data_IF_916853463549
#
_entry.id   IF_916853463549
#
_cell.length_a   1.000
_cell.length_b   1.000
_cell.length_c   1.000
_cell.angle_alpha   90.00
_cell.angle_beta   90.00
_cell.angle_gamma   90.00
#
_symmetry.space_group_name_H-M   'P 1'
#
loop_
_entity.id
_entity.type
_entity.pdbx_description
1 polymer ?
#
# COMPACT_ATOMS: atom_id res chain seq x y z
N UNK A 1 -0.74 -11.37 3.52
CA UNK A 1 0.45 -12.20 4.36
C UNK A 1 1.83 -12.60 3.09
N UNK A 2 1.38 -12.66 1.99
CA UNK A 2 2.46 -13.07 1.13
C UNK A 2 3.50 -11.52 0.65
N UNK A 3 2.65 -10.57 0.82
CA UNK A 3 3.45 -9.13 0.83
C UNK A 3 4.70 -9.35 1.79
N UNK A 4 4.46 -9.77 3.14
CA UNK A 4 4.90 -9.41 4.11
C UNK A 4 6.31 -10.45 4.33
N UNK A 5 5.86 -11.82 4.15
CA UNK A 5 6.73 -12.73 3.80
C UNK A 5 8.10 -12.06 2.32
N UNK A 6 7.29 -11.77 1.31
CA UNK A 6 8.01 -11.50 -0.34
C UNK A 6 8.74 -9.90 0.46
N UNK A 7 8.76 -9.15 1.14
CA UNK A 7 9.53 -8.15 1.59
C UNK A 7 10.30 -8.60 2.48
N UNK A 8 10.18 -9.48 3.45
CA UNK A 8 11.06 -9.96 4.74
C UNK A 8 12.43 -11.03 3.46
N UNK A 9 12.14 -11.66 2.77
CA UNK A 9 13.11 -12.46 2.72
C UNK A 9 14.13 -11.68 1.63
N UNK A 10 13.47 -10.66 0.50
CA UNK A 10 13.96 -9.83 0.14
C UNK A 10 15.18 -8.85 0.13
N UNK A 11 14.51 -8.23 1.13
CA UNK A 11 15.61 -7.37 2.09
C UNK A 11 16.42 -8.06 3.14
N UNK A 12 15.93 -9.15 3.51
CA UNK A 12 17.26 -10.12 4.42
C UNK A 12 17.96 -10.55 3.47
N UNK A 13 17.90 -10.98 2.03
CA UNK A 13 19.15 -11.66 0.84
C UNK A 13 19.76 -9.84 0.56
N UNK A 14 18.85 -9.05 0.33
CA UNK A 14 19.92 -7.56 0.04
C UNK A 14 20.68 -6.67 0.71
N UNK A 15 20.11 -7.44 2.15
CA UNK A 15 21.17 -6.69 3.68
C UNK A 15 22.51 -7.38 3.48
N UNK A 16 22.50 -8.60 2.96
CA UNK A 16 23.38 -9.43 3.17
C UNK A 16 24.81 -9.06 2.19
N UNK A 17 24.11 -9.29 0.46
CA UNK A 17 24.66 -9.38 -0.68
C UNK A 17 25.06 -8.15 -0.99
N UNK A 18 24.50 -6.54 -1.01
CA UNK A 18 24.35 -5.34 -1.35
C UNK A 18 25.70 -4.54 -0.96
N UNK A 19 25.95 -3.63 -1.30
CA UNK A 19 27.16 -2.56 -1.50
C UNK A 19 26.88 -1.73 -0.50
N UNK A 20 25.34 -1.25 -0.32
CA UNK A 20 25.08 0.35 0.60
C UNK A 20 23.64 -0.77 1.18
N UNK A 21 23.84 -1.24 2.75
CA UNK A 21 22.70 -2.44 3.19
C UNK A 21 21.58 -0.94 3.95
N UNK A 22 21.59 0.63 4.05
CA UNK A 22 21.46 1.25 4.41
C UNK A 22 19.79 1.53 3.16
N UNK A 23 19.91 0.72 2.19
CA UNK A 23 18.93 0.91 1.15
C UNK A 23 17.48 -0.13 1.87
N UNK A 24 16.25 0.37 2.36
CA UNK A 24 14.71 -0.70 2.40
C UNK A 24 13.86 -0.70 1.52
N UNK A 25 13.88 -2.16 1.13
CA UNK A 25 13.11 -2.20 -0.20
C UNK A 25 12.27 -2.76 0.51
N UNK A 26 11.11 -2.01 -0.29
CA UNK A 26 9.59 -2.20 0.12
C UNK A 26 8.76 -1.81 -1.15
N UNK A 27 7.75 -1.92 -0.95
CA UNK A 27 6.70 -2.02 -1.99
C UNK A 27 6.55 -0.63 -2.13
N UNK A 28 6.21 0.11 -3.27
CA UNK A 28 6.32 1.51 -3.48
C UNK A 28 4.83 1.91 -4.17
N UNK A 29 4.44 2.43 -3.94
CA UNK A 29 3.02 3.17 -4.30
C UNK A 29 2.84 3.15 -5.94
N UNK A 30 4.32 3.38 -6.74
CA UNK A 30 3.60 3.42 -7.96
C UNK A 30 3.53 2.01 -9.20
N UNK A 31 4.23 0.76 -7.85
CA UNK A 31 4.11 -0.31 -7.94
C UNK A 31 2.71 -0.69 -7.75
N UNK A 32 2.33 -0.63 -6.49
CA UNK A 32 0.93 -1.08 -6.48
C UNK A 32 -0.18 -0.62 -7.29
N UNK A 33 0.29 0.51 -7.98
CA UNK A 33 -0.67 0.87 -9.18
C UNK A 33 -0.91 0.61 -9.86
N UNK A 34 0.70 -0.22 -10.62
CA UNK A 34 1.04 -0.62 -11.70
C UNK A 34 -0.08 -2.54 -11.48
N UNK A 35 0.33 -2.62 -10.52
CA UNK A 35 -0.20 -4.12 -10.06
C UNK A 35 -1.96 -3.90 -10.17
N UNK A 36 -2.32 -2.77 -10.09
CA UNK A 36 -4.05 -2.64 -9.95
C UNK A 36 -4.60 -2.54 -11.32
N UNK A 37 -3.59 -1.94 -12.38
CA UNK A 37 -3.83 -1.90 -13.68
C UNK A 37 -3.81 -3.05 -14.13
N UNK A 38 -2.91 -3.79 -13.96
CA UNK A 38 -2.59 -5.21 -14.59
C UNK A 38 -3.44 -6.01 -14.67
N UNK A 39 -4.50 -6.54 -13.01
CA UNK A 39 -5.44 -6.70 -12.98
C UNK A 39 -6.82 -6.61 -13.08
N UNK A 40 -6.69 -5.35 -13.25
CA UNK A 40 -7.63 -5.15 -14.20
C UNK A 40 -7.91 -5.54 -15.90
N UNK A 41 -6.87 -5.33 -16.40
CA UNK A 41 -6.61 -5.29 -18.02
C UNK A 41 -6.31 -7.18 -17.41
N UNK A 42 -5.65 -8.32 -17.00
CA UNK A 42 -5.98 -9.43 -16.83
C UNK A 42 -7.70 -10.03 -16.96
N UNK A 43 -8.31 -9.45 -16.17
CA UNK A 43 -9.76 -9.49 -16.15
C UNK A 43 -10.69 -8.88 -17.35
N UNK A 44 -10.24 -7.69 -17.97
CA UNK A 44 -10.75 -7.64 -19.32
C UNK A 44 -10.58 -8.39 -20.65
N UNK A 45 -9.53 -8.96 -20.24
CA UNK A 45 -8.94 -10.05 -21.70
C UNK A 45 -8.48 -11.52 -21.22
N UNK A 46 -9.53 -11.65 -20.20
CA UNK A 46 -9.88 -13.40 -19.65
C UNK A 46 -8.47 -14.07 -19.57
N UNK A 47 -7.34 -13.53 -19.17
CA UNK A 47 -5.85 -14.29 -18.94
C UNK A 47 -5.55 -14.33 -17.57
N UNK A 48 -4.83 -15.36 -17.51
CA UNK A 48 -4.95 -16.06 -16.15
C UNK A 48 -3.68 -14.98 -15.40
N UNK A 49 -3.85 -14.21 -14.28
CA UNK A 49 -2.79 -13.39 -13.71
C UNK A 49 -1.58 -13.57 -13.05
N UNK A 50 -2.06 -14.73 -13.02
CA UNK A 50 -0.58 -15.83 -12.23
C UNK A 50 0.50 -15.49 -13.27
N UNK A 51 -0.04 -16.18 -14.61
CA UNK A 51 0.87 -16.65 -15.83
C UNK A 51 1.66 -14.83 -16.31
N UNK A 52 0.41 -14.31 -16.29
CA UNK A 52 0.64 -12.61 -16.86
C UNK A 52 2.03 -12.12 -15.82
N UNK A 53 1.78 -12.29 -14.53
CA UNK A 53 2.66 -11.75 -13.19
C UNK A 53 3.92 -12.45 -13.51
N UNK A 54 3.99 -14.17 -13.92
CA UNK A 54 5.35 -13.95 -14.17
C UNK A 54 5.66 -14.36 -15.00
N UNK A 55 5.10 -13.80 -16.32
CA UNK A 55 6.05 -13.27 -17.80
C UNK A 55 6.68 -12.29 -17.61
N UNK A 56 5.81 -10.95 -16.60
CA UNK A 56 6.30 -9.74 -16.45
C UNK A 56 7.38 -10.00 -15.84
N UNK A 57 7.14 -10.93 -14.48
CA UNK A 57 8.83 -10.99 -13.59
C UNK A 57 10.15 -11.71 -14.26
N UNK A 58 9.77 -12.65 -15.56
CA UNK A 58 10.67 -13.22 -15.96
C UNK A 58 11.59 -12.13 -16.86
N UNK A 59 10.71 -11.36 -17.55
CA UNK A 59 11.35 -10.61 -18.93
C UNK A 59 11.73 -9.04 -18.05
N UNK A 60 11.42 -8.55 -16.88
CA UNK A 60 12.14 -7.61 -15.97
C UNK A 60 13.35 -8.13 -15.40
N UNK A 61 13.33 -9.20 -15.08
CA UNK A 61 14.65 -10.28 -14.80
C UNK A 61 15.42 -9.94 -15.75
N UNK A 62 15.40 -10.49 -16.89
CA UNK A 62 15.92 -10.74 -18.20
C UNK A 62 16.47 -9.49 -18.55
N UNK A 63 16.13 -7.88 -18.26
CA UNK A 63 16.39 -6.20 -18.99
C UNK A 63 16.78 -6.32 -17.74
N UNK A 64 16.87 -6.51 -16.33
CA UNK A 64 17.74 -6.29 -15.51
C UNK A 64 19.39 -7.21 -15.73
N UNK A 65 19.56 -8.28 -16.03
CA UNK A 65 21.08 -8.72 -16.57
C UNK A 65 21.58 -7.60 -17.90
N UNK A 66 20.37 -7.14 -18.81
CA UNK A 66 21.14 -6.27 -19.92
C UNK A 66 21.75 -5.11 -19.46
N UNK A 67 21.03 -4.70 -18.28
CA UNK A 67 21.01 -3.26 -17.99
C UNK A 67 22.70 -3.39 -17.05
N UNK A 68 22.60 -4.54 -16.33
CA UNK A 68 24.25 -4.91 -15.63
C UNK A 68 25.17 -5.38 -16.77
N UNK A 69 24.91 -5.82 -17.84
CA UNK A 69 25.85 -6.69 -18.93
C UNK A 69 26.67 -5.04 -19.27
N UNK A 70 25.52 -4.28 -19.42
CA UNK A 70 25.71 -2.94 -20.57
C UNK A 70 26.68 -1.84 -19.97
N UNK A 71 26.54 -1.78 -18.11
CA UNK A 71 27.31 -1.04 -17.32
C UNK A 71 26.49 0.50 -17.20
N UNK A 72 24.95 -0.32 -17.44
CA UNK A 72 24.12 0.97 -17.39
C UNK A 72 24.04 2.15 -15.79
N UNK A 73 25.44 2.07 -14.89
CA UNK A 73 25.66 2.91 -13.80
C UNK A 73 26.08 4.03 -14.32
N UNK A 74 27.04 4.05 -15.54
CA UNK A 74 27.19 4.74 -15.54
C UNK A 74 26.63 6.24 -16.64
N UNK A 75 24.80 5.90 -16.72
CA UNK A 75 23.63 6.90 -16.75
C UNK A 75 23.49 7.87 -15.78
N UNK A 76 23.17 6.94 -14.47
CA UNK A 76 23.22 7.68 -13.13
C UNK A 76 24.06 9.10 -13.22
N UNK A 77 25.49 8.78 -13.76
CA UNK A 77 26.24 10.31 -13.68
C UNK A 77 25.72 11.55 -14.39
N UNK A 78 24.57 11.43 -15.04
CA UNK A 78 24.15 12.21 -16.02
C UNK A 78 22.84 12.79 -15.07
N UNK A 79 22.51 12.21 -14.21
CA UNK A 79 21.45 12.69 -12.89
C UNK A 79 21.90 13.77 -12.38
N UNK A 80 21.84 14.75 -12.54
CA UNK A 80 21.87 16.45 -11.53
C UNK A 80 20.99 16.29 -10.23
N UNK A 81 22.18 16.58 -9.31
CA UNK A 81 21.28 16.91 -8.35
C UNK A 81 20.08 17.73 -8.26
N UNK A 82 20.07 18.77 -8.52
CA UNK A 82 18.29 19.31 -9.12
C UNK A 82 17.11 18.62 -9.18
N UNK A 83 17.45 17.38 -10.41
CA UNK A 83 16.96 16.13 -10.19
C UNK A 83 16.47 15.47 -9.31
N UNK A 84 17.61 14.86 -8.31
CA UNK A 84 17.41 13.85 -7.13
C UNK A 84 16.44 15.03 -6.12
N UNK A 85 16.92 16.12 -6.09
CA UNK A 85 16.40 16.92 -4.75
C UNK A 85 14.92 17.06 -5.45
N UNK A 86 14.26 17.61 -6.58
CA UNK A 86 13.17 17.62 -7.11
C UNK A 86 12.58 15.99 -6.87
N UNK A 87 12.66 15.14 -7.47
CA UNK A 87 12.51 13.84 -6.58
C UNK A 87 12.10 13.51 -5.58
N UNK A 88 13.01 13.53 -4.33
CA UNK A 88 12.96 13.77 -3.56
C UNK A 88 11.78 14.22 -2.41
N UNK A 89 11.53 15.41 -3.07
CA UNK A 89 10.36 16.26 -2.99
C UNK A 89 9.27 15.89 -3.21
N UNK A 90 8.93 15.58 -4.36
CA UNK A 90 7.95 15.14 -4.93
C UNK A 90 7.31 13.43 -4.32
N UNK A 91 8.35 12.86 -4.02
CA UNK A 91 8.01 11.41 -3.51
C UNK A 91 7.19 11.73 -1.71
N UNK A 92 7.75 12.83 -1.28
CA UNK A 92 7.81 13.31 0.12
C UNK A 92 6.31 13.76 -0.24
N UNK A 93 5.57 14.51 -0.94
CA UNK A 93 4.86 15.42 -1.38
C UNK A 93 3.51 14.32 -1.64
N UNK A 94 3.60 13.36 -2.48
CA UNK A 94 2.86 11.98 -2.48
C UNK A 94 2.07 11.03 -0.97
N UNK A 95 3.47 11.21 -0.46
CA UNK A 95 3.01 10.77 1.05
C UNK A 95 2.37 10.96 1.91
N UNK A 96 2.87 12.79 1.75
CA UNK A 96 1.69 13.23 2.89
C UNK A 96 0.21 13.66 2.09
N UNK A 97 0.08 13.65 0.91
CA UNK A 97 -1.20 13.78 0.54
C UNK A 97 -1.92 12.28 0.74
N UNK A 98 -1.55 11.34 0.67
CA UNK A 98 -1.66 9.59 0.90
C UNK A 98 -2.36 9.60 2.24
N UNK A 99 -1.36 9.88 3.08
CA UNK A 99 -1.64 9.78 4.53
C UNK A 99 -2.84 10.60 5.04
N UNK A 100 -3.25 11.95 4.39
CA UNK A 100 -4.57 12.72 4.72
C UNK A 100 -5.76 12.09 4.27
N UNK A 101 -5.52 11.35 3.13
CA UNK A 101 -6.66 10.46 2.21
C UNK A 101 -7.04 9.62 3.50
N UNK A 102 -6.27 8.71 3.55
CA UNK A 102 -6.08 7.43 4.54
C UNK A 102 -6.64 7.68 5.60
N UNK A 103 -6.35 8.65 6.66
CA UNK A 103 -6.98 9.42 7.80
C UNK A 103 -7.98 9.57 7.56
N UNK A 104 -8.92 10.73 6.70
CA UNK A 104 -9.97 10.84 6.38
C UNK A 104 -10.92 9.48 5.99
N UNK A 105 -10.16 8.78 5.55
CA UNK A 105 -10.94 7.87 5.05
C UNK A 105 -11.14 6.61 6.43
N UNK A 106 -10.25 7.00 7.56
CA UNK A 106 -10.78 6.38 9.03
C UNK A 106 -11.68 6.83 10.12
N UNK A 107 -11.57 8.35 9.20
CA UNK A 107 -12.81 9.06 9.99
C UNK A 107 -14.14 8.78 9.31
N UNK A 108 -14.56 8.34 8.49
CA UNK A 108 -15.83 8.40 7.68
C UNK A 108 -16.00 6.45 8.03
N UNK A 109 -15.07 5.86 8.30
CA UNK A 109 -15.43 4.33 8.55
C UNK A 109 -15.65 4.33 10.30
N UNK A 110 -14.98 5.15 10.97
CA UNK A 110 -15.09 5.40 12.75
C UNK A 110 -15.92 6.90 12.64
N UNK A 111 -17.15 6.75 12.54
CA UNK A 111 -17.87 8.26 12.69
C UNK A 111 -17.46 8.42 14.43
N UNK A 112 -17.20 9.95 15.00
CA UNK A 112 -17.73 10.29 16.31
C UNK A 112 -18.36 10.36 16.50
N UNK A 113 -19.09 10.26 17.42
CA UNK A 113 -20.06 10.17 17.83
C UNK A 113 -20.37 11.32 18.74
N UNK A 114 -20.53 12.23 18.59
CA UNK A 114 -20.47 13.65 18.48
C UNK A 114 -21.82 14.11 19.89
N UNK A 115 -22.87 13.55 19.96
CA UNK A 115 -24.34 13.56 21.03
C UNK A 115 -23.48 12.46 21.90
N UNK A 116 -22.54 12.62 22.92
CA UNK A 116 -22.05 11.71 23.50
C UNK A 116 -22.83 12.08 24.80
N UNK A 117 -24.40 11.54 25.40
CA UNK A 117 -25.18 11.67 26.55
C UNK A 117 -24.69 10.64 27.54
N UNK A 118 -24.21 11.24 28.81
CA UNK A 118 -23.77 10.04 29.48
C UNK A 118 -24.73 9.12 30.24
N UNK A 119 -26.10 9.07 29.89
CA UNK A 119 -26.93 8.60 30.31
C UNK A 119 -27.17 6.98 29.67
N UNK A 120 -26.31 7.12 28.31
CA UNK A 120 -26.72 6.04 27.83
C UNK A 120 -25.19 4.98 27.67
N UNK A 121 -24.51 5.07 29.03
CA UNK A 121 -23.25 4.17 28.62
C UNK A 121 -23.61 2.78 28.60
N UNK A 122 -24.63 2.42 29.15
CA UNK A 122 -25.26 0.84 29.52
C UNK A 122 -25.64 0.55 28.25
N UNK A 123 -26.49 1.08 26.88
CA UNK A 123 -26.91 0.59 25.88
C UNK A 123 -25.97 0.22 24.75
N UNK A 124 -24.63 0.36 24.81
CA UNK A 124 -23.70 -0.43 23.92
C UNK A 124 -23.36 -1.93 24.54
N UNK A 125 -24.35 -2.73 25.70
CA UNK A 125 -24.63 -3.71 25.39
C UNK A 125 -26.24 -4.15 25.09
N UNK A 126 -25.83 -5.02 24.39
CA UNK A 126 -26.98 -6.00 24.05
C UNK A 126 -27.68 -6.61 24.83
N UNK A 127 -28.61 -5.62 25.89
CA UNK A 127 -29.14 -6.32 27.06
C UNK A 127 -30.68 -6.38 26.20
N UNK A 128 -31.53 -7.44 26.19
CA UNK A 128 -32.60 -7.58 26.21
C UNK A 128 -33.38 -7.04 27.42
N UNK A 129 -33.96 -5.69 27.30
CA UNK A 129 -35.34 -5.12 27.99
C UNK A 129 -36.63 -5.49 27.62
N UNK A 130 -37.36 -5.92 28.72
CA UNK A 130 -38.63 -5.99 28.74
C UNK A 130 -38.82 -4.82 28.49
N UNK A 131 -40.49 -4.59 27.48
CA UNK A 131 -41.09 -3.40 27.65
C UNK A 131 -42.10 -3.06 28.47
N UNK A 132 -41.36 -1.66 29.05
CA UNK A 132 -42.24 -0.99 29.97
C UNK A 132 -43.94 -1.27 30.00
N UNK A 133 -44.35 -1.68 31.04
CA UNK A 133 -45.62 -2.41 31.56
C UNK A 133 -47.00 -0.92 31.30
N UNK A 134 -46.42 0.30 31.02
CA UNK A 134 -47.25 1.57 30.86
C UNK A 134 -47.64 1.93 29.52
N UNK A 135 -47.69 0.94 28.24
CA UNK A 135 -48.19 1.30 27.47
C UNK A 135 -49.23 0.17 27.50
N UNK A 136 -49.54 -0.47 28.29
CA UNK A 136 -50.97 -1.44 28.38
C UNK A 136 -51.81 -0.14 29.18
N UNK A 137 -52.62 0.50 28.86
CA UNK A 137 -53.62 1.10 28.99
C UNK A 137 -54.98 0.44 27.84
N UNK A 138 -55.67 0.44 28.33
CA UNK A 138 -57.27 -1.01 27.28
C UNK A 138 -57.46 0.21 26.52
#
# INVERSE_FOLDING_TARGET
MESFLGTALAGSVFCLFSGQPLIILSSTGPILIFEKLLFEFSKNNAIDYMELRLWIGIHSCLQCFVLVATDASYIIKYMTRFTEEGFSSLISFIFISDAIKKMVGAFKYYPINTDFKPDYVTTYKCECLAPDPSEFTP
#
